data_IF_065466490666
#
_entry.id   IF_065466490666
#
_cell.length_a   1.000
_cell.length_b   1.000
_cell.length_c   1.000
_cell.angle_alpha   90.00
_cell.angle_beta   90.00
_cell.angle_gamma   90.00
#
_symmetry.space_group_name_H-M   'P 1'
#
loop_
_entity.id
_entity.type
_entity.pdbx_description
1 polymer ?
#
# COMPACT_ATOMS: atom_id res chain seq x y z
N UNK A 1 17.05 -14.02 -8.32
CA UNK A 1 16.58 -12.52 -8.01
C UNK A 1 15.09 -12.60 -8.42
N UNK A 2 14.11 -12.36 -6.93
CA UNK A 2 13.06 -12.32 -6.59
C UNK A 2 12.61 -10.99 -7.00
N UNK A 3 11.46 -10.72 -7.46
CA UNK A 3 10.90 -9.54 -7.35
C UNK A 3 9.18 -9.83 -6.90
N UNK A 4 8.63 -9.39 -5.94
CA UNK A 4 6.84 -8.99 -5.99
C UNK A 4 6.91 -7.60 -6.26
N UNK A 5 5.93 -7.92 -7.33
CA UNK A 5 5.10 -6.93 -8.41
C UNK A 5 3.71 -6.30 -7.86
N UNK A 6 2.79 -4.91 -7.69
CA UNK A 6 1.77 -5.25 -7.13
C UNK A 6 1.46 -3.27 -7.59
N UNK A 7 0.06 -3.15 -7.62
CA UNK A 7 -0.58 -1.56 -7.92
C UNK A 7 -2.59 -1.87 -7.24
N UNK A 8 -2.49 -0.86 -7.02
CA UNK A 8 -3.64 -0.43 -7.16
C UNK A 8 -4.27 -1.21 -5.79
N UNK A 9 -3.74 -0.59 -4.68
CA UNK A 9 -4.03 -0.86 -2.96
C UNK A 9 -5.20 0.04 -2.58
N UNK A 10 -5.07 1.22 -3.54
CA UNK A 10 -6.39 2.30 -2.77
C UNK A 10 -6.80 2.09 -1.49
N UNK A 11 -5.74 2.70 -0.44
CA UNK A 11 -5.65 2.81 1.08
C UNK A 11 -7.21 3.49 1.14
N UNK A 12 -7.48 2.73 2.05
CA UNK A 12 -8.88 4.26 2.48
C UNK A 12 -9.86 4.24 1.66
N UNK A 13 -9.95 3.19 0.63
CA UNK A 13 -11.24 3.20 -0.37
C UNK A 13 -12.49 3.36 0.48
N UNK A 14 -13.38 3.15 -0.23
CA UNK A 14 -15.27 3.14 0.78
C UNK A 14 -15.73 2.58 -1.06
N UNK A 15 -16.42 1.34 -0.45
CA UNK A 15 -17.69 0.90 -1.22
C UNK A 15 -18.93 0.74 -0.40
N UNK A 16 -19.53 1.43 -0.90
CA UNK A 16 -21.40 1.64 -0.65
C UNK A 16 -21.40 2.25 0.81
N UNK A 17 -20.57 3.32 0.56
CA UNK A 17 -20.52 4.21 1.96
C UNK A 17 -20.03 3.33 3.36
N UNK A 18 -19.72 2.40 3.29
CA UNK A 18 -18.36 1.76 4.20
C UNK A 18 -16.86 1.68 3.67
N UNK A 19 -16.13 2.07 4.81
CA UNK A 19 -14.91 2.30 4.89
C UNK A 19 -14.14 0.80 4.68
N UNK A 20 -13.62 0.62 4.06
CA UNK A 20 -12.59 -0.36 4.04
C UNK A 20 -10.90 -0.79 4.71
N UNK A 21 -11.23 0.08 5.44
CA UNK A 21 -9.71 0.25 6.08
C UNK A 21 -9.25 -0.75 7.21
N UNK A 22 -10.11 -0.85 7.63
CA UNK A 22 -9.62 -2.24 8.51
C UNK A 22 -9.76 -3.93 8.24
N UNK A 23 -10.92 -4.28 7.01
CA UNK A 23 -10.28 -5.25 6.20
C UNK A 23 -8.74 -5.29 5.32
N UNK A 24 -8.57 -3.64 5.27
CA UNK A 24 -7.02 -3.68 4.35
C UNK A 24 -6.20 -3.82 5.51
N UNK A 25 -6.21 -3.54 6.70
CA UNK A 25 -5.19 -3.97 7.54
C UNK A 25 -4.79 -5.31 8.18
N UNK A 26 -6.20 -5.62 7.82
CA UNK A 26 -6.24 -7.29 8.07
C UNK A 26 -5.48 -8.01 7.46
N UNK A 27 -5.88 -7.52 5.83
CA UNK A 27 -4.83 -8.40 4.58
C UNK A 27 -3.52 -8.13 4.80
N UNK A 28 -3.09 -6.75 5.24
CA UNK A 28 -1.27 -6.27 5.22
C UNK A 28 -0.96 -7.35 6.91
N UNK A 29 -1.47 -7.74 7.70
CA UNK A 29 -1.45 -8.35 8.75
C UNK A 29 -1.41 -9.72 8.45
N UNK A 30 -2.20 -10.17 8.28
CA UNK A 30 -2.54 -11.74 8.22
C UNK A 30 -2.01 -12.07 6.85
N UNK A 31 -1.87 -11.73 5.60
CA UNK A 31 -1.45 -12.57 4.26
C UNK A 31 -0.81 -11.30 3.06
N UNK A 32 -0.71 -10.21 3.40
CA UNK A 32 0.49 -9.66 3.03
C UNK A 32 2.39 -9.75 3.30
N UNK A 33 2.41 -9.45 4.95
CA UNK A 33 3.41 -9.18 5.38
C UNK A 33 3.90 -10.82 5.75
N UNK A 34 2.82 -11.96 6.03
CA UNK A 34 3.16 -13.66 6.13
C UNK A 34 4.03 -13.79 5.06
N UNK A 35 3.31 -13.47 3.90
CA UNK A 35 3.73 -13.88 2.03
C UNK A 35 5.22 -13.50 1.81
N UNK A 36 5.48 -11.92 2.05
CA UNK A 36 6.92 -11.05 1.68
C UNK A 36 7.59 -11.80 3.06
N UNK A 37 7.70 -12.05 3.60
CA UNK A 37 8.69 -12.90 4.88
C UNK A 37 8.85 -14.15 4.05
N UNK A 38 8.02 -14.95 3.66
CA UNK A 38 8.34 -16.17 3.06
C UNK A 38 8.85 -16.41 1.72
N UNK A 39 8.29 -15.48 1.06
CA UNK A 39 9.28 -14.55 -0.32
C UNK A 39 10.30 -14.27 -0.18
N UNK A 40 10.78 -13.67 0.80
CA UNK A 40 11.93 -12.66 0.76
C UNK A 40 12.71 -12.40 -0.26
N UNK A 41 11.67 -11.49 -0.74
CA UNK A 41 11.78 -10.67 -2.54
C UNK A 41 13.37 -9.55 -2.26
N UNK A 42 14.12 -9.89 -3.21
CA UNK A 42 15.21 -8.57 -3.32
C UNK A 42 14.44 -6.78 -3.75
N UNK A 43 13.11 -6.78 -3.69
CA UNK A 43 12.83 -5.70 -4.25
C UNK A 43 11.13 -5.65 -4.01
N UNK A 44 10.30 -5.00 -3.73
CA UNK A 44 8.99 -4.93 -3.90
C UNK A 44 8.36 -3.86 -4.75
N UNK A 45 8.12 -3.70 -5.58
CA UNK A 45 7.47 -3.01 -6.39
C UNK A 45 6.14 -2.60 -6.42
N UNK A 46 5.42 -1.40 -6.11
CA UNK A 46 4.08 -0.73 -6.29
C UNK A 46 4.07 0.14 -7.29
N UNK A 47 3.02 0.07 -8.31
CA UNK A 47 3.06 0.53 -9.66
C UNK A 47 1.75 1.39 -9.94
N UNK A 48 1.55 2.33 -8.79
CA UNK A 48 0.26 3.19 -8.82
C UNK A 48 -0.96 2.68 -7.62
N UNK A 49 -1.65 3.86 -7.41
CA UNK A 49 -2.89 3.95 -6.82
C UNK A 49 -2.66 3.65 -5.30
N UNK A 50 -1.62 3.82 -4.53
CA UNK A 50 -1.90 3.76 -3.36
C UNK A 50 -2.73 3.93 -2.47
N UNK A 51 -3.03 5.36 -1.88
CA UNK A 51 -4.03 5.59 -1.60
C UNK A 51 -5.19 5.97 -2.10
N UNK A 52 -6.12 5.63 -2.25
CA UNK A 52 -7.37 6.01 -2.93
C UNK A 52 -8.37 7.42 -3.23
N UNK A 53 -7.31 8.66 -2.33
CA UNK A 53 -7.33 9.55 -2.90
C UNK A 53 -6.15 11.08 -1.96
N UNK A 54 -6.22 12.08 -3.31
CA UNK A 54 -4.71 12.71 -2.79
C UNK A 54 -4.98 13.33 -1.48
N UNK A 55 -5.75 13.54 -1.26
CA UNK A 55 -6.03 13.65 0.18
C UNK A 55 -6.47 12.74 1.33
N UNK A 56 -5.69 11.85 2.08
CA UNK A 56 -6.51 10.90 2.61
C UNK A 56 -6.61 11.49 3.91
N UNK A 57 -7.71 10.49 4.53
CA UNK A 57 -7.50 10.93 6.04
C UNK A 57 -6.71 10.20 7.25
N UNK A 58 -6.82 10.49 8.43
CA UNK A 58 -5.51 9.98 9.17
C UNK A 58 -5.68 8.49 9.46
N UNK A 59 -6.58 7.88 9.35
CA UNK A 59 -6.53 6.41 8.95
C UNK A 59 -6.26 5.83 8.42
N UNK A 60 -6.12 6.14 7.16
CA UNK A 60 -5.26 5.62 5.52
C UNK A 60 -4.54 5.77 5.70
N UNK A 61 -3.78 7.45 5.92
CA UNK A 61 -2.01 7.36 6.08
C UNK A 61 -1.58 6.82 7.64
N UNK A 62 -2.07 6.85 8.89
CA UNK A 62 -1.55 5.64 9.85
C UNK A 62 -1.51 4.08 9.15
N UNK A 63 -2.16 3.61 8.59
CA UNK A 63 -2.16 2.56 7.56
C UNK A 63 -0.85 2.30 6.97
N UNK A 64 -0.71 3.35 6.30
CA UNK A 64 0.25 3.15 5.15
C UNK A 64 1.47 3.62 5.98
N UNK A 65 1.50 4.58 6.69
CA UNK A 65 2.74 4.44 7.73
C UNK A 65 2.96 3.14 8.63
N UNK A 66 2.19 2.51 9.07
CA UNK A 66 2.38 1.12 9.69
C UNK A 66 2.77 0.27 8.28
N UNK A 67 2.37 0.42 7.43
CA UNK A 67 2.96 -0.66 6.37
C UNK A 67 4.39 -0.73 5.73
N UNK A 68 4.88 1.40 5.38
CA UNK A 68 6.09 1.44 5.21
C UNK A 68 7.22 0.99 6.42
N UNK A 69 6.53 1.69 7.70
CA UNK A 69 7.43 1.69 8.96
C UNK A 69 7.70 -0.87 8.49
N UNK A 70 6.63 -1.33 8.62
CA UNK A 70 7.37 -2.77 8.51
C UNK A 70 8.04 -2.91 7.40
N UNK A 71 8.12 -2.53 6.24
CA UNK A 71 8.59 -3.05 5.35
C UNK A 71 10.24 -2.28 5.75
N UNK A 72 10.54 -1.37 6.32
CA UNK A 72 11.87 -0.82 6.66
C UNK A 72 12.34 -1.38 7.53
N UNK A 73 11.57 -1.82 8.70
CA UNK A 73 12.27 -2.66 9.82
C UNK A 73 12.15 -4.05 9.43
N UNK A 74 11.96 -5.12 8.42
CA UNK A 74 11.64 -5.83 7.97
C UNK A 74 13.21 -6.29 6.53
N UNK A 75 13.60 -4.81 6.49
CA UNK A 75 14.60 -4.54 5.49
C UNK A 75 14.60 -4.71 4.28
N UNK A 76 13.16 -4.73 3.63
CA UNK A 76 13.06 -5.07 2.43
C UNK A 76 12.81 -4.01 1.27
N UNK A 77 13.85 -3.55 0.69
CA UNK A 77 13.67 -2.58 -0.47
C UNK A 77 12.52 -2.59 -1.59
N UNK A 78 11.98 -1.47 -1.01
CA UNK A 78 10.44 -1.16 -1.80
C UNK A 78 10.61 0.19 -2.55
N UNK A 79 9.97 0.25 -3.55
CA UNK A 79 9.93 1.09 -4.84
C UNK A 79 8.19 1.33 -5.05
N UNK A 80 8.01 2.84 -4.70
CA UNK A 80 6.57 3.18 -4.79
C UNK A 80 6.48 3.83 -5.90
N UNK A 81 5.80 4.27 -6.75
CA UNK A 81 5.40 4.86 -7.94
C UNK A 81 4.04 5.37 -7.83
N UNK A 82 3.87 6.67 -7.69
CA UNK A 82 2.71 7.50 -7.73
C UNK A 82 1.26 6.97 -8.99
N UNK A 83 0.36 6.78 -8.61
CA UNK A 83 -0.89 6.42 -9.88
C UNK A 83 -1.52 7.95 -9.99
N UNK A 84 -2.45 8.16 -10.84
CA UNK A 84 -3.32 8.96 -10.21
C UNK A 84 -3.98 9.74 -9.18
N UNK A 85 -4.23 7.99 -8.51
CA UNK A 85 -5.36 8.25 -7.26
C UNK A 85 -4.42 9.25 -6.25
N UNK A 86 -3.33 9.00 -6.42
CA UNK A 86 -2.52 9.51 -5.34
C UNK A 86 -1.96 10.70 -5.22
N UNK A 87 -2.29 11.18 -6.27
CA UNK A 87 -1.57 13.08 -6.41
C UNK A 87 -2.95 13.90 -7.20
N UNK A 88 -3.40 14.74 -6.64
CA UNK A 88 -4.28 15.94 -7.52
C UNK A 88 -2.85 16.76 -8.52
N UNK A 89 -2.69 15.88 -9.50
CA UNK A 89 -2.05 16.82 -10.81
C UNK A 89 -3.03 16.52 -12.00
N UNK A 90 -3.76 17.96 -11.64
CA UNK A 90 -4.27 18.21 -13.42
C UNK A 90 -3.32 17.63 -14.31
N UNK A 91 -3.51 16.49 -15.45
CA UNK A 91 -3.12 16.48 -16.22
C UNK A 91 -3.80 17.90 -17.26
N UNK A 92 -2.01 18.24 -17.58
CA UNK A 92 -2.31 19.53 -18.68
C UNK A 92 -3.05 18.94 -20.27
#
# INVERSE_FOLDING_TARGET
MKFIHTSDWHLGKSLFGKKLIDEQALFFEKTFFPFVKDVKPDILIITGDIIDKPNPDLETLKLLSEILFWLFKEKIPSLFILGNHDSKRITL
#
